data_IF_897721898210
#
_entry.id   IF_897721898210
#
_cell.length_a   1.000
_cell.length_b   1.000
_cell.length_c   1.000
_cell.angle_alpha   90.00
_cell.angle_beta   90.00
_cell.angle_gamma   90.00
#
_symmetry.space_group_name_H-M   'P 1'
#
loop_
_entity.id
_entity.type
_entity.pdbx_description
1 polymer ?
#
# COMPACT_ATOMS: atom_id res chain seq x y z
N UNK A 1 -3.71 -11.07 56.81
CA UNK A 1 -4.35 -11.86 55.67
C UNK A 1 -4.56 -10.95 54.14
N UNK A 2 -3.63 -10.88 53.07
CA UNK A 2 -3.38 -10.45 52.05
C UNK A 2 -4.74 -11.35 50.87
N UNK A 3 -5.81 -10.52 50.51
CA UNK A 3 -6.57 -11.35 49.78
C UNK A 3 -5.89 -11.31 47.93
N UNK A 4 -5.11 -12.11 47.46
CA UNK A 4 -4.57 -11.65 46.05
C UNK A 4 -5.92 -11.31 45.16
N UNK A 5 -5.95 -10.33 44.69
CA UNK A 5 -6.60 -9.93 43.52
C UNK A 5 -6.38 -10.89 42.47
N UNK A 6 -7.32 -11.67 41.44
CA UNK A 6 -7.33 -12.49 40.51
C UNK A 6 -7.93 -11.49 39.36
N UNK A 7 -6.79 -10.90 38.28
CA UNK A 7 -7.03 -10.54 37.56
C UNK A 7 -6.85 -11.56 36.24
N UNK A 8 -7.40 -12.03 34.98
CA UNK A 8 -6.79 -12.58 33.86
C UNK A 8 -7.53 -11.94 32.68
N UNK A 9 -6.72 -11.60 31.87
CA UNK A 9 -6.29 -11.19 30.55
C UNK A 9 -5.96 -12.23 29.55
N UNK A 10 -6.86 -11.95 28.28
CA UNK A 10 -6.83 -12.31 27.05
C UNK A 10 -6.34 -11.73 25.79
N UNK A 11 -5.59 -11.70 24.92
CA UNK A 11 -5.09 -10.87 24.36
C UNK A 11 -5.10 -11.73 22.78
N UNK A 12 -5.98 -11.16 21.73
CA UNK A 12 -6.01 -11.94 20.29
C UNK A 12 -5.82 -10.77 19.74
N UNK A 13 -4.62 -10.94 18.88
CA UNK A 13 -3.94 -9.67 17.95
C UNK A 13 -3.69 -11.25 16.50
N UNK A 14 -4.55 -10.46 15.15
CA UNK A 14 -3.95 -11.14 14.07
C UNK A 14 -3.45 -9.77 13.10
N UNK A 15 -2.94 -10.16 11.63
CA UNK A 15 -2.21 -9.61 10.62
C UNK A 15 -3.44 -10.11 9.56
N UNK A 16 -4.10 -9.15 8.56
CA UNK A 16 -4.59 -10.37 7.33
C UNK A 16 -4.09 -9.60 6.61
N UNK A 17 -3.41 -8.92 6.59
CA UNK A 17 -2.31 -8.97 5.22
C UNK A 17 -1.13 -7.54 5.83
N UNK A 18 -0.37 -6.93 4.77
CA UNK A 18 0.43 -6.02 5.19
C UNK A 18 0.32 -4.88 5.47
N UNK A 19 -1.29 -4.39 4.94
CA UNK A 19 -1.36 -3.52 5.45
C UNK A 19 -2.47 -2.97 6.88
N UNK A 20 -3.02 -4.47 7.46
CA UNK A 20 -4.21 -4.33 8.19
C UNK A 20 -3.97 -5.21 9.51
N UNK A 21 -4.15 -4.86 10.12
CA UNK A 21 -3.88 -5.03 11.72
C UNK A 21 -5.13 -4.99 12.52
N UNK A 22 -4.53 -5.84 13.62
CA UNK A 22 -6.23 -6.11 14.55
C UNK A 22 -5.92 -6.40 16.12
N UNK A 23 -6.19 -6.08 16.81
CA UNK A 23 -6.18 -6.25 18.48
C UNK A 23 -7.28 -6.43 18.56
N UNK A 24 -7.86 -7.59 19.41
CA UNK A 24 -8.82 -7.82 21.03
C UNK A 24 -8.04 -8.15 22.10
N UNK A 25 -8.51 -7.45 22.87
CA UNK A 25 -8.03 -7.47 24.28
C UNK A 25 -9.48 -7.69 25.37
N UNK A 26 -9.50 -8.54 26.34
CA UNK A 26 -10.60 -9.27 26.95
C UNK A 26 -9.93 -9.64 28.27
N UNK A 27 -10.48 -8.42 29.09
CA UNK A 27 -9.62 -8.86 31.01
C UNK A 27 -10.79 -8.82 31.79
N UNK A 28 -10.75 -9.80 32.76
CA UNK A 28 -11.79 -9.59 33.88
C UNK A 28 -10.94 -9.72 34.98
N UNK A 29 -11.09 -8.67 35.96
CA UNK A 29 -10.24 -8.41 37.38
C UNK A 29 -11.89 -8.42 38.52
N UNK A 30 -11.30 -9.29 39.46
CA UNK A 30 -12.87 -9.12 40.30
C UNK A 30 -14.09 -9.43 40.09
N UNK A 31 -14.55 -8.90 39.69
CA UNK A 31 -16.10 -8.22 39.31
C UNK A 31 -16.32 -7.33 38.06
N UNK A 32 -15.67 -6.82 37.44
CA UNK A 32 -15.23 -5.69 36.49
C UNK A 32 -14.64 -6.75 34.92
N UNK A 33 -15.65 -6.43 33.79
CA UNK A 33 -14.63 -7.08 32.41
C UNK A 33 -14.51 -5.40 32.02
N UNK A 34 -13.30 -5.62 31.30
CA UNK A 34 -12.73 -5.22 29.75
C UNK A 34 -12.92 -5.53 28.49
N UNK A 35 -12.73 -4.64 27.48
CA UNK A 35 -13.22 -5.62 26.65
C UNK A 35 -12.11 -4.07 25.62
N UNK A 36 -11.32 -4.14 25.32
CA UNK A 36 -10.22 -3.64 23.84
C UNK A 36 -9.77 -3.66 22.82
N UNK A 37 -10.61 -3.14 21.64
CA UNK A 37 -10.84 -3.36 20.69
C UNK A 37 -9.41 -2.56 19.74
N UNK A 38 -8.68 -2.97 18.57
CA UNK A 38 -7.97 -1.56 17.37
C UNK A 38 -7.76 -2.24 16.58
N UNK A 39 -7.94 -1.61 15.40
CA UNK A 39 -8.20 -1.66 14.29
C UNK A 39 -7.32 -0.65 13.17
N UNK A 40 -6.10 -1.15 12.51
CA UNK A 40 -5.18 0.08 11.87
C UNK A 40 -5.13 -1.08 10.14
N UNK A 41 -5.79 0.30 9.33
CA UNK A 41 -5.17 0.08 8.02
C UNK A 41 -4.51 0.66 7.43
N UNK A 42 -3.72 0.83 6.86
CA UNK A 42 -2.15 1.52 5.52
C UNK A 42 -2.91 1.52 4.49
N UNK A 43 -3.97 2.62 4.25
CA UNK A 43 -4.64 2.75 2.62
C UNK A 43 -3.32 3.38 2.04
N UNK A 44 -3.76 3.44 0.48
CA UNK A 44 -2.76 3.91 -0.15
C UNK A 44 -2.91 5.85 -0.14
N UNK A 45 -4.21 6.51 0.20
CA UNK A 45 -4.63 7.63 0.49
C UNK A 45 -4.08 8.14 2.09
N UNK A 46 -4.25 7.33 3.18
CA UNK A 46 -4.20 7.81 4.61
C UNK A 46 -3.80 6.58 5.13
N UNK A 47 -3.53 6.53 6.43
CA UNK A 47 -3.66 5.39 7.60
C UNK A 47 -5.24 5.65 8.37
N UNK A 48 -5.69 4.83 8.47
CA UNK A 48 -6.95 4.52 9.68
C UNK A 48 -6.95 4.02 10.53
N UNK A 49 -7.01 4.62 11.76
CA UNK A 49 -7.32 3.69 13.07
C UNK A 49 -8.80 4.33 13.25
N UNK A 50 -9.36 2.33 13.90
CA UNK A 50 -10.42 2.45 15.02
C UNK A 50 -10.12 2.22 16.34
N UNK A 51 -10.45 2.49 17.10
CA UNK A 51 -10.45 1.88 19.06
C UNK A 51 -12.22 1.92 19.34
N UNK A 52 -12.02 0.85 20.13
CA UNK A 52 -13.73 0.74 20.78
C UNK A 52 -12.98 0.32 22.49
N UNK A 53 -13.37 0.70 23.07
CA UNK A 53 -12.91 0.12 24.53
C UNK A 53 -14.44 0.27 25.16
N UNK A 54 -14.66 -0.82 26.57
CA UNK A 54 -15.51 -0.88 27.32
C UNK A 54 -15.09 -1.17 28.46
N UNK A 55 -15.20 -0.58 29.68
CA UNK A 55 -14.59 -1.10 31.09
C UNK A 55 -16.21 -0.81 31.70
N UNK A 56 -16.63 -2.02 31.82
CA UNK A 56 -17.64 -2.34 32.97
C UNK A 56 -18.03 -1.61 33.90
N UNK A 57 -18.93 -0.75 34.05
CA UNK A 57 -19.08 0.19 35.47
C UNK A 57 -18.47 1.32 36.02
N UNK A 58 -17.73 2.09 34.66
CA UNK A 58 -17.26 2.90 33.97
C UNK A 58 -17.31 3.88 32.72
N UNK A 59 -16.66 3.59 31.88
CA UNK A 59 -16.88 4.13 30.33
C UNK A 59 -17.01 3.22 29.53
N UNK A 60 -17.64 3.66 28.67
CA UNK A 60 -17.47 3.34 26.72
C UNK A 60 -17.00 4.01 25.76
N UNK A 61 -16.15 4.04 25.05
CA UNK A 61 -15.73 5.24 24.23
C UNK A 61 -15.22 3.90 22.73
N UNK A 62 -15.36 4.81 21.85
CA UNK A 62 -14.75 5.02 20.54
C UNK A 62 -14.16 5.93 19.86
N UNK A 63 -13.15 5.61 19.45
CA UNK A 63 -12.02 6.66 18.45
C UNK A 63 -12.03 6.09 17.32
N UNK A 64 -11.93 7.50 15.99
CA UNK A 64 -11.75 6.56 14.91
C UNK A 64 -10.42 8.17 15.13
N UNK A 65 -8.95 7.99 14.13
CA UNK A 65 -7.83 8.36 13.27
C UNK A 65 -7.61 8.31 12.20
N UNK A 66 -7.58 9.48 11.12
CA UNK A 66 -7.44 9.51 10.15
C UNK A 66 -5.87 10.51 9.83
N UNK A 67 -4.40 9.66 9.04
CA UNK A 67 -3.31 10.40 9.13
C UNK A 67 -3.08 10.33 7.61
N UNK A 68 -2.64 11.16 6.88
CA UNK A 68 -2.32 11.26 5.82
C UNK A 68 -1.15 12.62 4.89
N UNK A 69 -1.21 12.17 3.97
CA UNK A 69 -0.18 13.87 3.47
C UNK A 69 -0.19 14.33 2.27
N UNK A 70 -0.25 15.14 1.44
CA UNK A 70 -0.30 15.23 0.16
C UNK A 70 0.66 15.69 -0.73
N UNK A 71 1.02 15.35 -1.61
CA UNK A 71 2.81 15.74 -2.30
C UNK A 71 1.97 16.13 -3.69
N UNK A 72 2.85 17.28 -3.64
CA UNK A 72 2.36 17.82 -5.44
C UNK A 72 3.72 18.17 -5.88
N UNK A 73 3.93 18.16 -7.43
CA UNK A 73 5.51 18.42 -7.71
C UNK A 73 4.91 18.61 -9.53
N UNK A 74 5.78 19.06 -9.75
CA UNK A 74 5.89 19.88 -11.29
C UNK A 74 5.20 18.47 -12.65
N UNK A 75 5.49 17.18 -11.88
CA UNK A 75 5.01 15.72 -12.60
C UNK A 75 3.40 15.84 -11.97
N UNK A 76 2.87 16.30 -11.18
CA UNK A 76 1.38 15.78 -10.58
C UNK A 76 1.85 15.48 -9.05
N UNK A 77 0.61 15.09 -8.90
CA UNK A 77 0.54 14.31 -7.46
C UNK A 77 -0.06 13.44 -7.01
N UNK A 78 -0.41 13.08 -5.79
CA UNK A 78 -1.17 11.92 -5.37
C UNK A 78 -1.68 12.30 -3.50
N UNK A 79 -2.64 12.27 -2.76
CA UNK A 79 -2.66 11.31 -1.62
C UNK A 79 -1.96 10.45 -1.02
N UNK A 80 -0.98 10.61 0.15
CA UNK A 80 -0.35 9.26 0.69
C UNK A 80 -0.71 8.98 1.93
N UNK A 81 -0.55 7.77 2.69
CA UNK A 81 -0.29 7.55 3.96
C UNK A 81 0.92 8.11 4.86
N UNK A 82 0.89 8.96 5.62
CA UNK A 82 2.23 9.47 6.21
C UNK A 82 2.80 8.63 7.39
N UNK A 83 4.57 7.75 6.76
CA UNK A 83 5.34 6.86 7.37
C UNK A 83 5.82 8.18 8.83
N UNK A 84 6.58 8.80 8.00
CA UNK A 84 7.27 9.99 8.78
C UNK A 84 7.25 11.50 8.34
N UNK A 85 6.72 12.41 9.16
CA UNK A 85 5.89 13.63 8.71
C UNK A 85 6.99 14.74 7.85
N UNK A 86 7.12 15.07 6.92
CA UNK A 86 8.16 15.60 5.97
C UNK A 86 9.36 14.99 6.08
N UNK A 87 8.90 13.60 6.10
CA UNK A 87 10.02 12.69 5.58
C UNK A 87 10.14 12.57 3.64
N UNK A 88 11.34 12.02 3.36
CA UNK A 88 11.65 11.75 1.77
C UNK A 88 10.52 10.46 1.39
N UNK A 89 10.05 10.82 0.20
CA UNK A 89 8.91 10.28 -0.44
C UNK A 89 9.67 9.96 -1.88
N UNK A 90 8.86 8.93 -2.41
CA UNK A 90 8.90 8.90 -3.74
C UNK A 90 7.47 9.16 -4.81
N UNK A 91 7.43 10.01 -5.33
CA UNK A 91 6.31 9.88 -6.75
C UNK A 91 6.37 9.44 -7.80
N UNK A 92 5.53 8.09 -7.69
CA UNK A 92 5.75 7.28 -9.07
C UNK A 92 4.63 8.23 -9.95
N UNK A 93 5.51 7.69 -11.34
CA UNK A 93 4.19 8.10 -12.31
C UNK A 93 4.30 6.36 -13.58
N UNK A 94 2.80 6.18 -13.22
CA UNK A 94 2.73 4.73 -14.21
C UNK A 94 2.34 5.09 -15.75
N UNK A 95 2.73 6.31 -16.48
CA UNK A 95 2.20 6.34 -17.28
C UNK A 95 0.52 6.90 -17.74
N UNK A 96 -0.29 7.46 -16.58
CA UNK A 96 -1.38 7.70 -16.43
C UNK A 96 -2.42 6.13 -16.36
N UNK A 97 -1.61 5.36 -16.30
CA UNK A 97 -2.38 4.38 -15.65
C UNK A 97 -3.02 4.27 -14.52
N UNK A 98 -4.29 4.09 -13.96
CA UNK A 98 -4.82 4.26 -12.71
C UNK A 98 -4.54 2.59 -12.20
N UNK A 99 -4.74 2.53 -10.61
CA UNK A 99 -4.98 0.79 -9.91
C UNK A 99 -4.05 0.27 -10.31
N UNK A 100 -2.21 0.90 -10.64
CA UNK A 100 -1.53 0.42 -10.62
C UNK A 100 -0.50 -0.11 -9.12
N UNK A 101 -0.51 -1.55 -8.55
CA UNK A 101 0.08 -1.50 -7.85
C UNK A 101 1.80 -1.43 -7.41
N UNK A 102 2.00 -0.34 -6.82
CA UNK A 102 3.56 -0.16 -6.40
C UNK A 102 3.96 -0.61 -4.83
N UNK A 103 4.72 -1.67 -5.01
CA UNK A 103 5.36 -2.17 -3.59
C UNK A 103 6.98 -1.58 -3.33
N UNK A 104 7.21 -1.25 -2.15
CA UNK A 104 8.35 -0.62 -1.69
C UNK A 104 8.63 -1.57 -0.65
N UNK A 105 9.14 -0.82 0.76
CA UNK A 105 9.42 -1.23 1.75
C UNK A 105 8.43 -1.19 2.73
N UNK A 106 7.20 -1.06 2.44
CA UNK A 106 5.92 -1.11 2.73
C UNK A 106 4.71 -1.56 2.57
N UNK A 107 3.65 -1.64 2.87
CA UNK A 107 2.53 -2.07 1.81
C UNK A 107 2.28 -1.33 0.57
N UNK A 108 1.59 -2.02 -0.17
CA UNK A 108 1.20 -1.63 -1.49
C UNK A 108 0.30 -0.33 -1.41
N UNK A 109 0.59 0.71 -2.73
CA UNK A 109 0.47 1.91 -2.54
C UNK A 109 -0.48 1.63 -4.49
N UNK A 110 -1.41 1.71 -4.56
CA UNK A 110 -2.04 2.34 -5.42
C UNK A 110 -2.21 3.21 -6.14
N UNK A 111 -1.87 3.32 -7.74
CA UNK A 111 -2.05 4.33 -8.32
C UNK A 111 -3.10 5.45 -8.54
N UNK A 112 -3.70 6.65 -8.35
CA UNK A 112 -4.55 7.36 -8.48
C UNK A 112 -5.37 7.37 -10.17
N UNK A 113 -6.24 8.18 -10.01
CA UNK A 113 -6.57 8.09 -11.29
C UNK A 113 -6.07 8.85 -12.51
N UNK A 114 -4.88 9.44 -12.44
CA UNK A 114 -3.94 10.60 -12.99
C UNK A 114 -2.51 9.20 -13.03
N UNK A 115 -2.54 8.31 -12.94
CA UNK A 115 -1.67 7.06 -12.78
C UNK A 115 -0.35 7.44 -11.77
N UNK A 116 -0.78 8.49 -10.68
CA UNK A 116 0.13 8.76 -9.89
C UNK A 116 0.16 8.57 -8.26
N UNK A 117 1.47 7.79 -7.46
CA UNK A 117 1.41 7.02 -6.35
C UNK A 117 2.46 8.10 -6.00
N UNK A 118 2.37 8.12 -4.24
CA UNK A 118 3.41 8.57 -3.66
C UNK A 118 4.06 7.11 -2.48
N UNK A 119 5.24 6.55 -2.67
CA UNK A 119 5.88 6.09 -1.85
C UNK A 119 6.35 6.52 -0.35
N UNK A 120 5.67 6.40 0.68
CA UNK A 120 6.59 7.34 1.35
C UNK A 120 7.37 6.65 2.35
N UNK A 121 7.45 5.04 2.27
CA UNK A 121 8.28 4.19 3.19
C UNK A 121 9.67 4.24 2.58
N UNK A 122 10.40 5.37 2.24
CA UNK A 122 11.75 5.55 1.67
C UNK A 122 12.62 5.68 2.53
N UNK A 123 14.25 5.26 2.60
CA UNK A 123 15.10 5.45 3.28
C UNK A 123 16.05 6.40 3.13
N UNK A 124 16.38 7.31 3.98
CA UNK A 124 16.70 8.38 3.59
C UNK A 124 18.85 7.80 3.33
N UNK A 125 19.25 8.38 2.22
CA UNK A 125 20.73 8.21 1.67
C UNK A 125 21.02 6.72 1.25
N UNK A 126 19.61 5.76 1.55
CA UNK A 126 20.19 4.49 1.10
C UNK A 126 19.52 4.39 -0.79
N UNK A 127 19.76 3.40 -1.01
CA UNK A 127 19.51 2.90 -2.55
C UNK A 127 18.32 2.01 -2.29
N UNK A 128 16.47 2.97 -2.27
CA UNK A 128 15.54 2.30 -2.52
C UNK A 128 15.05 1.79 -3.74
N UNK A 129 14.25 0.89 -3.73
CA UNK A 129 13.71 0.43 -4.94
C UNK A 129 12.18 0.20 -5.16
N UNK A 130 11.39 0.66 -6.05
CA UNK A 130 9.88 0.76 -5.85
C UNK A 130 9.92 -0.25 -7.03
N UNK A 131 8.68 -1.19 -7.15
CA UNK A 131 8.92 -2.19 -7.95
C UNK A 131 6.83 -2.24 -8.37
N UNK A 132 6.30 -2.71 -9.60
CA UNK A 132 4.80 -3.01 -9.83
C UNK A 132 5.12 -4.88 -9.67
N UNK A 133 3.44 -5.12 -8.59
CA UNK A 133 3.56 -6.25 -8.41
C UNK A 133 2.52 -6.40 -9.49
N UNK A 134 3.50 -7.22 -10.44
CA UNK A 134 2.71 -7.94 -12.14
C UNK A 134 1.48 -9.45 -11.73
N UNK A 135 0.99 -10.09 -10.66
CA UNK A 135 0.35 -10.86 -10.55
C UNK A 135 -1.22 -9.90 -9.74
N UNK A 136 -0.57 -8.75 -9.30
CA UNK A 136 -2.37 -7.62 -9.10
C UNK A 136 -2.09 -6.72 -9.64
N UNK A 137 -1.75 -6.25 -11.31
CA UNK A 137 -1.90 -5.84 -12.10
C UNK A 137 -3.16 -5.65 -12.93
N UNK A 138 -3.56 -4.62 -13.24
CA UNK A 138 -5.01 -5.24 -13.79
C UNK A 138 -5.02 -5.55 -15.01
N UNK A 139 -5.60 -6.51 -15.32
CA UNK A 139 -5.85 -7.36 -16.46
C UNK A 139 -5.57 -6.57 -17.70
N UNK A 140 -5.73 -4.93 -18.01
CA UNK A 140 -5.86 -4.32 -19.08
C UNK A 140 -4.78 -3.86 -19.25
N UNK A 141 -3.72 -3.80 -18.17
CA UNK A 141 -2.38 -3.25 -17.97
C UNK A 141 -1.28 -3.66 -18.07
N UNK A 142 -0.20 -3.66 -18.81
CA UNK A 142 1.57 -4.50 -19.24
C UNK A 142 2.30 -2.94 -18.51
N UNK A 143 3.54 -3.53 -17.83
CA UNK A 143 4.54 -2.51 -17.54
C UNK A 143 5.68 -3.32 -18.40
N UNK A 144 6.30 -2.80 -19.11
CA UNK A 144 7.37 -2.78 -19.55
C UNK A 144 8.72 -2.98 -18.80
N UNK A 145 8.72 -1.83 -17.85
CA UNK A 145 9.70 -2.14 -16.41
C UNK A 145 8.88 -1.96 -15.34
N UNK A 146 8.65 -3.16 -14.45
CA UNK A 146 8.55 -3.57 -13.42
C UNK A 146 9.36 -2.99 -11.93
N UNK A 147 10.41 -2.48 -12.41
CA UNK A 147 11.01 -2.12 -11.17
C UNK A 147 12.17 -0.80 -11.39
N UNK A 148 11.98 0.28 -10.36
CA UNK A 148 12.67 1.43 -11.00
C UNK A 148 13.92 1.95 -9.42
N UNK A 149 14.55 2.13 -8.98
CA UNK A 149 15.45 2.84 -8.28
C UNK A 149 16.16 4.26 -7.80
N UNK A 150 15.86 4.47 -6.70
CA UNK A 150 16.34 5.74 -6.19
C UNK A 150 17.05 6.00 -5.20
N UNK A 151 17.96 6.42 -5.17
CA UNK A 151 18.75 7.41 -4.02
C UNK A 151 18.90 8.48 -3.59
N UNK A 152 18.18 8.96 -2.51
CA UNK A 152 17.63 9.93 -2.15
C UNK A 152 18.06 10.98 -1.00
N UNK A 153 18.30 12.04 -0.64
CA UNK A 153 18.87 12.45 0.53
C UNK A 153 17.36 12.92 1.27
N UNK A 154 17.76 13.23 2.97
CA UNK A 154 16.80 13.52 3.66
C UNK A 154 15.47 14.78 3.15
N UNK A 155 14.31 14.46 3.05
CA UNK A 155 13.39 15.20 2.84
C UNK A 155 13.08 15.06 1.48
N UNK A 156 13.71 14.47 0.45
CA UNK A 156 13.51 14.75 -0.68
C UNK A 156 12.30 13.93 -1.52
N UNK A 157 11.72 14.87 -2.12
CA UNK A 157 10.46 14.46 -3.12
C UNK A 157 11.34 14.17 -4.51
N UNK A 158 11.40 12.59 -4.26
CA UNK A 158 12.01 11.63 -5.81
C UNK A 158 10.72 11.60 -6.58
N UNK A 159 11.34 11.43 -8.02
CA UNK A 159 10.10 10.84 -9.48
C UNK A 159 10.79 9.60 -10.04
N UNK A 160 10.07 8.81 -10.13
CA UNK A 160 10.09 8.02 -11.24
C UNK A 160 9.14 7.81 -11.60
N UNK A 161 9.41 7.15 -12.86
CA UNK A 161 8.36 6.87 -13.79
C UNK A 161 8.17 4.95 -14.00
N UNK A 162 7.50 4.43 -14.08
CA UNK A 162 7.07 3.10 -14.91
C UNK A 162 6.45 3.43 -15.99
N UNK A 163 6.96 2.77 -17.39
CA UNK A 163 6.40 2.30 -18.51
C UNK A 163 4.95 1.85 -18.61
N UNK A 164 4.28 1.79 -18.36
CA UNK A 164 2.57 1.11 -18.08
C UNK A 164 2.00 1.15 -19.40
N UNK A 165 1.36 0.06 -20.11
CA UNK A 165 0.20 0.38 -21.09
C UNK A 165 -1.11 0.08 -21.12
N UNK A 166 -1.83 1.04 -21.16
CA UNK A 166 -3.29 0.47 -20.80
C UNK A 166 -3.62 0.08 -22.13
N UNK A 167 -4.35 -1.37 -22.05
CA UNK A 167 -4.54 -2.23 -23.51
C UNK A 167 -5.02 -3.62 -23.30
N UNK A 168 -6.19 -4.27 -23.93
CA UNK A 168 -5.67 -5.88 -24.41
C UNK A 168 -4.57 -6.80 -24.70
N UNK A 169 -4.78 -7.49 -24.32
CA UNK A 169 -3.66 -8.57 -24.58
C UNK A 169 -3.93 -9.59 -25.37
N UNK A 170 -3.62 -9.85 -26.17
CA UNK A 170 -3.69 -10.71 -27.20
C UNK A 170 -2.60 -11.44 -27.76
N UNK A 171 -2.72 -13.46 -27.61
CA UNK A 171 -1.59 -14.01 -28.39
C UNK A 171 -2.48 -14.58 -29.79
N UNK A 172 -1.84 -13.92 -30.88
CA UNK A 172 -1.88 -14.37 -32.27
C UNK A 172 -1.18 -15.31 -33.09
N UNK A 173 -1.80 -16.11 -33.47
CA UNK A 173 -0.99 -16.73 -34.37
C UNK A 173 -1.09 -16.73 -35.73
N UNK A 174 -0.02 -15.61 -36.68
CA UNK A 174 0.28 -15.00 -37.74
C UNK A 174 0.61 -16.52 -38.40
N UNK A 175 0.01 -16.60 -39.52
CA UNK A 175 0.14 -17.34 -41.22
C UNK A 175 -0.23 -16.61 -42.46
N UNK A 176 1.08 -17.00 -43.03
CA UNK A 176 1.45 -16.49 -44.27
C UNK A 176 0.12 -16.72 -45.66
N UNK A 177 0.08 -15.99 -46.72
CA UNK A 177 -0.71 -16.68 -47.15
C UNK A 177 -0.74 -17.97 -47.97
N UNK A 178 0.79 -18.24 -48.33
CA UNK A 178 1.37 -19.62 -48.60
C UNK A 178 0.90 -20.87 -47.34
N UNK A 179 0.54 -20.43 -46.11
CA UNK A 179 -0.15 -21.14 -45.08
C UNK A 179 1.47 -21.27 -44.18
N UNK A 180 2.91 -20.53 -44.31
CA UNK A 180 3.56 -20.90 -43.43
C UNK A 180 3.81 -19.82 -42.05
N UNK A 181 4.67 -19.91 -41.37
CA UNK A 181 4.52 -19.04 -40.26
C UNK A 181 5.97 -18.04 -40.72
N UNK A 182 5.63 -16.42 -40.11
CA UNK A 182 6.34 -15.85 -40.39
C UNK A 182 8.19 -16.12 -39.41
N UNK A 183 8.78 -15.83 -39.99
CA UNK A 183 10.30 -15.88 -39.26
C UNK A 183 10.58 -15.49 -38.12
N UNK A 184 11.17 -16.17 -36.61
CA UNK A 184 11.15 -15.64 -35.24
C UNK A 184 11.68 -14.15 -35.58
N UNK A 185 11.85 -13.39 -34.82
CA UNK A 185 11.87 -12.07 -34.82
C UNK A 185 11.04 -10.29 -35.82
N UNK A 186 10.11 -11.48 -36.74
CA UNK A 186 9.45 -10.87 -37.80
C UNK A 186 8.65 -9.50 -36.85
N UNK A 187 8.88 -7.92 -37.90
CA UNK A 187 8.12 -7.00 -36.54
C UNK A 187 6.59 -6.87 -37.13
N UNK A 188 5.84 -6.96 -36.12
CA UNK A 188 4.35 -6.37 -36.90
C UNK A 188 5.01 -4.74 -36.54
N UNK A 189 4.66 -3.95 -37.67
CA UNK A 189 4.39 -2.50 -37.32
C UNK A 189 3.01 -2.38 -37.16
N UNK A 190 2.00 -1.23 -36.10
CA UNK A 190 1.09 -0.67 -36.10
C UNK A 190 0.89 0.44 -36.54
#
# INVERSE_FOLDING_TARGET
MAVGRTAVRSVISAVVDDATHYQLNVGTSDKHTSVDGYYSHDGSLAQVDLSANYHEGQYTSAGLSLQGGATLTAHGGALHRTQNMGGTRLLIDADGVADVPVEGNGAAVYTNMFGKAVVSDVNNYYRNQAYIDLNKLPENAEATQSVVQATLTEGAIGYRKFAVISGQKAMAVLRLQDGSHPPFGAESKK
#
